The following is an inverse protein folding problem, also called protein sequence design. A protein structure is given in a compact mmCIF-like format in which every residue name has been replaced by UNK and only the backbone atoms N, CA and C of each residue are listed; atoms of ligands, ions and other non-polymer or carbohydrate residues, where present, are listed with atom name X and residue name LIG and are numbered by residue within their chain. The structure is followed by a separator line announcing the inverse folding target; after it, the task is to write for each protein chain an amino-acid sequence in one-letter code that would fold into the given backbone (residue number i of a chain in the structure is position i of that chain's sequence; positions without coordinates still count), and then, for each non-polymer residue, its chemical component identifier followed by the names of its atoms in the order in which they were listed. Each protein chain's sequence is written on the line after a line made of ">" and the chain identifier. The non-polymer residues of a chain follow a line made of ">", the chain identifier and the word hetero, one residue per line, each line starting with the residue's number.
data_IF_408376841627
#
_entry.id   IF_408376841627
#
_cell.length_a   1.000
_cell.length_b   1.000
_cell.length_c   1.000
_cell.angle_alpha   90.00
_cell.angle_beta   90.00
_cell.angle_gamma   90.00
#
_symmetry.space_group_name_H-M   'P 1'
#
loop_
_entity.id
_entity.type
_entity.pdbx_description
1 polymer ?
#
# COMPACT_ATOMS: atom_id res chain seq x y z
N UNK A 1 20.78 -21.16 11.40
CA UNK A 1 19.69 -20.77 10.52
C UNK A 1 19.74 -19.29 10.72
N UNK A 2 20.13 -18.55 9.80
CA UNK A 2 19.71 -17.31 9.53
C UNK A 2 18.33 -16.28 9.98
N UNK A 3 18.59 -15.68 10.92
CA UNK A 3 17.38 -15.13 11.43
C UNK A 3 17.06 -13.98 10.41
N UNK A 4 17.37 -13.32 9.45
CA UNK A 4 17.38 -12.74 8.46
C UNK A 4 16.16 -13.19 7.04
N UNK A 5 16.37 -14.52 7.10
CA UNK A 5 15.35 -15.04 6.34
C UNK A 5 14.06 -15.38 6.51
N UNK A 6 13.86 -15.27 7.76
CA UNK A 6 12.49 -15.32 8.64
C UNK A 6 11.41 -14.11 8.84
N UNK A 7 12.56 -12.57 8.27
CA UNK A 7 11.88 -11.75 8.14
C UNK A 7 11.06 -11.07 6.39
N UNK A 8 11.31 -12.02 5.78
CA UNK A 8 10.79 -11.56 4.38
C UNK A 8 9.53 -12.72 4.09
N UNK A 9 8.80 -12.78 4.85
CA UNK A 9 7.12 -13.65 5.10
C UNK A 9 6.13 -12.83 6.13
N UNK A 10 6.15 -11.80 6.25
CA UNK A 10 5.38 -11.05 6.86
C UNK A 10 4.44 -10.68 6.10
N UNK A 11 3.19 -10.14 6.35
CA UNK A 11 1.93 -9.73 5.98
C UNK A 11 2.37 -7.92 5.31
N UNK A 12 3.47 -7.05 6.73
CA UNK A 12 4.03 -6.02 6.49
C UNK A 12 5.41 -6.24 5.59
N UNK A 13 6.11 -6.97 5.33
CA UNK A 13 7.05 -6.61 4.12
C UNK A 13 6.48 -7.35 2.99
N UNK A 14 5.09 -7.73 2.73
CA UNK A 14 4.69 -8.14 1.36
C UNK A 14 4.16 -6.76 0.93
N UNK A 15 3.15 -5.92 1.91
CA UNK A 15 2.50 -4.81 1.73
C UNK A 15 3.74 -3.85 0.98
N UNK A 16 4.61 -3.52 1.92
CA UNK A 16 5.89 -3.13 1.96
C UNK A 16 6.26 -3.07 -0.01
N UNK A 17 6.50 -4.50 -0.53
CA UNK A 17 6.76 -5.07 -1.45
C UNK A 17 5.96 -4.06 -2.47
N UNK A 18 4.21 -4.39 -2.11
CA UNK A 18 3.26 -3.97 -3.35
C UNK A 18 3.36 -2.54 -3.35
N UNK A 19 3.55 -1.30 -1.91
CA UNK A 19 3.53 -0.14 -2.02
C UNK A 19 4.64 0.29 -3.22
N UNK A 20 5.87 -0.37 -2.94
CA UNK A 20 7.05 -0.20 -3.75
C UNK A 20 7.16 -0.47 -4.72
N UNK A 21 6.11 -1.30 -5.32
CA UNK A 21 5.93 -1.70 -6.77
C UNK A 21 4.95 -0.81 -7.47
N UNK A 22 3.88 -0.12 -6.86
CA UNK A 22 2.94 1.06 -7.17
C UNK A 22 3.67 2.01 -7.37
N UNK A 23 4.94 2.70 -6.47
CA UNK A 23 5.46 3.53 -6.15
C UNK A 23 6.38 3.86 -8.10
N UNK A 24 6.50 2.26 -8.50
CA UNK A 24 7.81 2.32 -9.86
C UNK A 24 6.79 2.38 -10.68
N UNK A 25 5.92 1.22 -10.59
CA UNK A 25 4.96 1.07 -11.96
C UNK A 25 3.48 2.35 -11.87
N UNK A 26 3.06 2.79 -11.34
CA UNK A 26 1.67 3.80 -11.36
C UNK A 26 2.33 4.70 -10.66
N UNK A 27 2.78 5.96 -11.07
CA UNK A 27 3.05 7.00 -10.66
C UNK A 27 1.13 7.87 -10.41
N UNK A 28 1.19 8.42 -8.96
CA UNK A 28 0.50 9.04 -8.44
C UNK A 28 -0.79 8.03 -8.04
N UNK A 29 -0.33 6.13 -7.95
CA UNK A 29 -1.36 5.91 -7.63
C UNK A 29 -2.00 5.70 -6.54
N UNK A 30 -1.47 6.54 -5.52
CA UNK A 30 -1.70 6.91 -3.98
C UNK A 30 -3.11 7.50 -4.48
N UNK A 31 -3.31 8.63 -5.16
CA UNK A 31 -4.45 9.29 -5.35
C UNK A 31 -5.66 8.44 -6.10
N UNK A 32 -5.65 7.83 -6.52
CA UNK A 32 -6.57 6.53 -7.07
C UNK A 32 -7.20 5.66 -6.46
N UNK A 33 -6.55 5.34 -4.97
CA UNK A 33 -6.80 4.76 -3.80
C UNK A 33 -8.07 5.31 -2.82
N UNK A 34 -8.80 4.63 -2.48
CA UNK A 34 -9.64 5.18 -1.60
C UNK A 34 -10.08 4.01 -0.23
N UNK A 35 -9.26 4.76 0.37
CA UNK A 35 -8.76 3.62 1.82
C UNK A 35 -9.89 2.95 2.64
N UNK A 36 -10.50 3.90 2.39
CA UNK A 36 -11.90 3.05 3.50
C UNK A 36 -12.63 1.78 2.85
N UNK A 37 -13.07 2.06 1.55
CA UNK A 37 -13.03 0.50 0.21
C UNK A 37 -11.96 -0.34 0.29
N UNK A 38 -10.62 -0.10 0.68
CA UNK A 38 -9.62 -1.54 0.76
C UNK A 38 -10.55 -2.73 0.97
N UNK A 39 -10.16 -3.54 0.70
CA UNK A 39 -10.45 -5.04 0.54
C UNK A 39 -9.71 -5.78 0.26
N UNK A 40 -8.44 -6.84 0.46
CA UNK A 40 -7.60 -7.83 -0.25
C UNK A 40 -8.67 -9.20 -0.74
N UNK A 41 -9.50 -9.51 -0.18
CA UNK A 41 -10.36 -10.06 -0.37
C UNK A 41 -11.88 -10.37 -1.24
N UNK A 42 -11.84 -8.56 -1.73
CA UNK A 42 -12.89 -8.56 -3.01
C UNK A 42 -12.06 -7.52 -4.02
N UNK A 43 -12.71 -8.39 -4.95
CA UNK A 43 -11.72 -8.12 -6.50
C UNK A 43 -12.00 -6.42 -6.71
N UNK A 44 -13.06 -6.00 -6.55
CA UNK A 44 -12.99 -4.58 -7.11
C UNK A 44 -12.07 -3.64 -6.26
N UNK A 45 -12.70 -4.11 -5.16
CA UNK A 45 -11.75 -2.96 -3.98
C UNK A 45 -10.52 -3.31 -3.54
N UNK A 46 -9.55 -4.59 -3.72
CA UNK A 46 -8.19 -4.69 -3.69
C UNK A 46 -7.31 -3.65 -4.27
N UNK A 47 -5.88 -3.37 -3.46
CA UNK A 47 -5.25 -2.10 -3.96
C UNK A 47 -4.96 -2.27 -5.35
N UNK A 48 -4.72 -4.05 -5.95
CA UNK A 48 -4.12 -3.83 -7.61
C UNK A 48 -5.32 -3.46 -8.42
N UNK A 49 -6.63 -3.81 -8.24
CA UNK A 49 -8.04 -3.34 -8.73
C UNK A 49 -7.84 -1.74 -8.58
N UNK A 50 -8.15 -1.17 -7.22
CA UNK A 50 -8.56 0.34 -7.38
C UNK A 50 -7.24 1.11 -8.42
N UNK A 51 -6.00 0.18 -8.22
CA UNK A 51 -4.70 1.31 -9.01
C UNK A 51 -4.79 1.11 -10.79
N UNK A 52 -5.24 0.22 -10.83
CA UNK A 52 -5.45 -0.17 -12.26
C UNK A 52 -6.94 0.29 -12.86
N UNK A 53 -7.78 0.83 -12.15
CA UNK A 53 -8.94 0.74 -12.40
C UNK A 53 -9.93 -0.03 -13.16
N UNK A 54 -9.44 -1.55 -12.38
CA UNK A 54 -10.29 -3.09 -12.90
C UNK A 54 -11.37 -3.18 -11.71
N UNK A 55 -12.17 -3.73 -11.90
CA UNK A 55 -13.19 -4.41 -11.43
C UNK A 55 -12.94 -5.95 -11.41
N UNK A 56 -12.14 -6.36 -11.95
CA UNK A 56 -12.00 -7.68 -12.01
C UNK A 56 -10.83 -8.51 -11.54
N UNK A 57 -10.47 -8.67 -10.50
CA UNK A 57 -8.93 -9.33 -10.13
C UNK A 57 -7.87 -9.94 -11.18
N UNK A 58 -8.55 -10.70 -11.97
CA UNK A 58 -7.63 -10.90 -12.95
C UNK A 58 -7.39 -10.24 -13.82
N UNK A 59 -8.21 -9.52 -14.38
CA UNK A 59 -7.72 -8.34 -15.49
C UNK A 59 -6.55 -7.38 -14.50
N UNK A 60 -6.82 -6.82 -13.13
CA UNK A 60 -5.38 -6.03 -12.65
C UNK A 60 -4.59 -6.51 -12.89
N UNK A 61 -4.41 -8.13 -12.79
CA UNK A 61 -3.03 -8.84 -12.86
C UNK A 61 -2.55 -9.07 -14.18
N UNK A 62 -3.45 -9.17 -15.20
CA UNK A 62 -2.96 -8.84 -16.91
C UNK A 62 -2.56 -7.67 -16.86
N UNK A 63 -3.04 -6.57 -16.50
CA UNK A 63 -2.80 -5.03 -16.97
C UNK A 63 -1.62 -4.83 -15.82
N UNK A 64 -1.15 -5.45 -15.01
CA UNK A 64 0.44 -5.42 -14.27
C UNK A 64 0.99 -6.33 -14.49
N UNK A 65 0.87 -7.34 -15.63
CA UNK A 65 1.77 -7.86 -16.05
C UNK A 65 2.40 -8.52 -15.13
N UNK A 66 1.77 -9.15 -14.06
CA UNK A 66 1.74 -9.85 -13.26
C UNK A 66 0.94 -11.44 -12.87
N UNK A 67 1.53 -12.71 -12.12
CA UNK A 67 0.63 -13.64 -11.92
C UNK A 67 0.18 -14.03 -10.15
N UNK A 68 -0.06 -14.94 -9.98
CA UNK A 68 -0.65 -15.31 -9.15
C UNK A 68 0.35 -15.05 -7.69
N UNK A 69 1.71 -15.81 -7.86
CA UNK A 69 2.70 -15.53 -7.01
C UNK A 69 3.29 -14.96 -6.68
N UNK A 70 3.50 -13.71 -7.40
CA UNK A 70 3.90 -11.95 -7.39
C UNK A 70 3.05 -11.58 -6.75
N UNK A 71 1.91 -11.82 -7.16
CA UNK A 71 0.69 -10.93 -6.60
C UNK A 71 0.35 -11.25 -5.20
N UNK A 72 1.19 -12.45 -4.81
CA UNK A 72 1.30 -13.00 -3.39
C UNK A 72 2.25 -11.97 -2.77
N UNK A 73 3.20 -12.34 -3.36
CA UNK A 73 4.82 -11.65 -2.73
C UNK A 73 4.38 -10.10 -2.50
N UNK A 74 3.63 -9.24 -3.56
CA UNK A 74 3.52 -8.10 -3.31
C UNK A 74 2.25 -7.59 -2.44
N UNK A 75 1.57 -8.76 -1.74
CA UNK A 75 0.60 -8.58 -0.76
C UNK A 75 -0.62 -7.95 -1.23
N UNK A 76 -0.98 -8.27 -2.34
CA UNK A 76 -2.25 -8.02 -3.38
C UNK A 76 -2.74 -9.16 -3.10
N UNK A 77 -2.84 -10.28 -3.17
CA UNK A 77 -3.14 -11.63 -2.94
C UNK A 77 -2.63 -12.29 -1.86
N UNK A 78 -3.64 -13.35 -1.32
CA UNK A 78 -3.40 -14.46 -0.61
C UNK A 78 -3.64 -15.91 -0.92
N UNK A 79 -3.09 -16.73 -1.12
CA UNK A 79 -3.41 -17.74 -1.78
C UNK A 79 -4.06 -19.16 -0.68
N UNK A 80 -4.86 -19.41 -1.07
CA UNK A 80 -6.02 -20.68 -0.21
C UNK A 80 -7.28 -20.06 -0.30
N UNK A 81 -8.32 -21.33 -0.23
CA UNK A 81 -9.63 -21.32 -0.68
C UNK A 81 -10.03 -20.15 0.61
N UNK A 82 -11.37 -19.10 -0.49
CA UNK A 82 -11.42 -18.21 0.20
C UNK A 82 -12.45 -18.17 2.10
N UNK A 83 -11.81 -18.84 2.41
CA UNK A 83 -12.79 -18.90 3.65
C UNK A 83 -11.82 -18.85 4.99
N UNK A 84 -10.59 -18.25 5.07
CA UNK A 84 -9.99 -17.47 6.20
C UNK A 84 -9.97 -16.10 6.16
N UNK A 85 -11.61 -15.34 6.30
CA UNK A 85 -11.74 -14.04 6.67
C UNK A 85 -10.61 -13.10 7.45
N UNK A 86 -9.84 -13.85 8.38
CA UNK A 86 -9.12 -12.76 9.44
C UNK A 86 -7.62 -12.80 9.06
N UNK A 87 -7.11 -13.54 7.56
CA UNK A 87 -5.99 -13.71 7.21
C UNK A 87 -5.87 -12.28 6.36
N UNK A 88 -7.29 -11.88 5.35
CA UNK A 88 -7.29 -11.19 4.57
C UNK A 88 -7.67 -9.89 5.09
N UNK A 89 -8.62 -10.25 6.17
CA UNK A 89 -8.85 -8.78 7.38
C UNK A 89 -7.07 -8.39 7.84
N UNK A 90 -6.32 -9.50 8.40
CA UNK A 90 -4.87 -8.78 8.51
C UNK A 90 -4.51 -8.11 7.57
N UNK A 91 -4.36 -8.72 6.18
CA UNK A 91 -3.59 -8.08 5.17
C UNK A 91 -4.51 -6.86 4.85
N UNK A 92 -5.34 -6.83 4.76
CA UNK A 92 -6.07 -5.15 4.69
C UNK A 92 -5.89 -4.17 5.45
N UNK A 93 -6.27 -4.25 7.13
CA UNK A 93 -5.81 -3.56 7.63
C UNK A 93 -4.34 -3.00 7.65
N UNK A 94 -3.28 -3.93 7.30
CA UNK A 94 -1.97 -3.45 7.00
C UNK A 94 -2.08 -2.55 6.07
N UNK A 95 -2.44 -2.82 5.02
CA UNK A 95 -2.42 -2.29 3.76
C UNK A 95 -3.59 -0.49 4.11
N UNK A 96 -4.46 -0.96 4.42
CA UNK A 96 -4.87 0.76 5.23
C UNK A 96 -4.14 1.14 5.92
N UNK A 97 -3.44 1.06 7.00
CA UNK A 97 -2.86 2.00 7.95
C UNK A 97 -1.31 2.24 7.08
N UNK A 98 -0.82 1.85 6.15
CA UNK A 98 0.91 1.87 5.39
C UNK A 98 0.31 3.07 4.58
N UNK A 99 -0.92 2.68 3.53
CA UNK A 99 -1.74 4.56 2.96
C UNK A 99 -1.35 4.99 3.91
N UNK A 100 -2.25 5.30 4.81
CA UNK A 100 -2.65 6.56 5.92
C UNK A 100 -1.50 7.00 6.39
N UNK A 101 0.09 6.00 6.82
CA UNK A 101 0.69 6.75 7.19
C UNK A 101 1.75 7.20 6.19
N UNK A 102 1.67 6.93 4.64
CA UNK A 102 2.41 7.57 3.92
C UNK A 102 1.35 8.88 3.08
N UNK A 103 0.28 9.01 3.62
CA UNK A 103 -0.01 10.25 3.15
C UNK A 103 0.12 11.06 4.07
N UNK A 104 -0.17 10.83 5.07
CA UNK A 104 0.81 11.34 6.13
C UNK A 104 1.52 12.32 6.05
N UNK A 105 2.67 11.34 5.66
CA UNK A 105 4.60 11.93 5.42
C UNK A 105 4.20 12.73 4.21
N UNK A 106 3.60 12.63 3.30
CA UNK A 106 3.35 13.51 2.10
C UNK A 106 2.74 14.59 2.64
N UNK A 107 1.98 14.90 3.57
CA UNK A 107 1.46 16.26 4.16
C UNK A 107 2.39 16.87 4.58
N UNK A 108 3.22 16.13 5.60
CA UNK A 108 4.66 16.07 6.46
C UNK A 108 5.32 17.57 5.54
N UNK A 109 5.87 16.29 4.55
CA UNK A 109 6.81 17.12 3.52
C UNK A 109 5.89 18.46 2.23
N UNK A 110 5.08 18.39 2.63
CA UNK A 110 4.41 19.59 1.68
C UNK A 110 4.17 20.87 2.61
N UNK A 111 4.44 20.57 3.85
CA UNK A 111 4.59 21.62 4.65
C UNK A 111 5.81 22.71 4.48
N UNK A 112 5.58 24.08 4.20
CA UNK A 112 6.66 24.53 3.78
C UNK A 112 7.65 24.72 5.38
N UNK A 113 8.56 24.17 5.16
CA UNK A 113 9.87 24.70 6.51
C UNK A 113 9.47 26.41 7.09
N UNK A 114 8.75 26.51 8.16
CA UNK A 114 8.50 27.76 8.57
C UNK A 114 9.65 28.47 8.59
N UNK A 115 9.12 29.69 7.78
CA UNK A 115 10.03 30.47 7.06
C UNK A 115 11.43 30.63 8.72
N UNK A 116 12.90 30.95 9.04
CA UNK A 116 13.48 31.02 9.98
C UNK A 116 13.59 32.32 10.00
N UNK A 117 12.54 33.19 10.05
CA UNK A 117 12.48 35.12 9.89
C UNK A 117 11.74 35.61 10.76
N UNK A 118 11.30 35.28 11.93
CA UNK A 118 10.60 35.77 13.10
C UNK A 118 11.22 35.40 14.46
N UNK A 119 12.76 35.09 14.39
CA UNK A 119 12.98 35.66 15.48
C UNK A 119 14.18 36.71 15.95
N UNK A 120 14.11 37.75 14.97
CA UNK A 120 15.08 39.03 15.49
C UNK A 120 13.86 40.16 15.05
N UNK A 121 13.33 40.80 16.41
CA UNK A 121 12.81 41.70 16.25
C UNK A 121 11.62 41.91 17.70
N UNK A 122 12.29 41.41 19.11
CA UNK A 122 12.00 41.53 20.71
C UNK A 122 13.47 42.68 20.93
N UNK A 123 14.27 43.30 20.44
CA UNK A 123 14.84 44.08 21.05
C UNK A 123 14.14 45.70 20.96
N UNK A 124 12.99 46.02 21.64
CA UNK A 124 12.83 47.24 22.55
C UNK A 124 12.80 47.35 23.50
#
# INVERSE_FOLDING_TARGET
>A
MNLSVRRKNSYESRVEAGMAFFDRHYPNWIDAIKIESIDVSIDEDCPGCQVTNCKVFAVALAVMGIGDEQAIELGIFLPGVWKIEERYAALTDIWKRMIEEKLLLRELESVPAADEETLELVEV
#
